data_IF_807431028406
#
_entry.id   IF_807431028406
#
_cell.length_a   1.000
_cell.length_b   1.000
_cell.length_c   1.000
_cell.angle_alpha   90.00
_cell.angle_beta   90.00
_cell.angle_gamma   90.00
#
_symmetry.space_group_name_H-M   'P 1'
#
loop_
_entity.id
_entity.type
_entity.pdbx_description
1 polymer ?
#
# COMPACT_ATOMS: atom_id res chain seq x y z
N UNK A 1 19.89 -44.87 -10.77
CA UNK A 1 19.32 -43.27 -11.62
C UNK A 1 20.01 -42.22 -10.74
N UNK A 2 21.24 -41.81 -10.95
CA UNK A 2 21.88 -40.70 -10.86
C UNK A 2 21.86 -39.66 -11.43
N UNK A 3 20.49 -38.88 -10.65
CA UNK A 3 20.18 -37.38 -10.92
C UNK A 3 21.28 -36.04 -11.01
N UNK A 4 22.19 -35.60 -11.58
CA UNK A 4 22.54 -34.40 -11.65
C UNK A 4 24.13 -35.07 -11.25
N UNK A 5 25.29 -35.35 -11.82
CA UNK A 5 26.82 -35.02 -11.69
C UNK A 5 26.81 -34.10 -11.88
N UNK A 6 26.31 -32.82 -11.00
CA UNK A 6 27.29 -31.22 -11.36
C UNK A 6 28.24 -31.06 -10.90
N UNK A 7 29.27 -31.08 -11.32
CA UNK A 7 30.75 -30.67 -10.71
C UNK A 7 30.92 -29.32 -10.65
N UNK A 8 30.53 -28.62 -9.65
CA UNK A 8 30.66 -27.30 -8.96
C UNK A 8 32.37 -27.07 -8.89
N UNK A 9 32.74 -26.07 -9.47
CA UNK A 9 34.22 -26.04 -9.41
C UNK A 9 33.90 -24.72 -8.03
N UNK A 10 34.79 -24.53 -7.30
CA UNK A 10 35.20 -23.76 -6.15
C UNK A 10 34.65 -22.69 -6.20
N UNK A 11 35.46 -22.17 -7.09
CA UNK A 11 34.85 -20.62 -7.82
C UNK A 11 32.84 -20.54 -7.69
N UNK A 12 33.03 -20.88 -8.52
CA UNK A 12 31.53 -21.27 -8.65
C UNK A 12 30.51 -20.99 -7.23
N UNK A 13 30.72 -21.69 -6.62
CA UNK A 13 29.86 -22.42 -5.33
C UNK A 13 29.60 -21.03 -4.66
N UNK A 14 31.40 -20.18 -4.53
CA UNK A 14 31.65 -18.93 -3.75
C UNK A 14 30.71 -18.20 -4.24
N UNK A 15 30.44 -17.61 -5.32
CA UNK A 15 29.59 -16.89 -6.19
C UNK A 15 28.18 -17.29 -5.50
N UNK A 16 28.03 -18.46 -5.82
CA UNK A 16 26.83 -18.92 -5.90
C UNK A 16 25.83 -18.29 -4.46
N UNK A 17 27.40 -19.18 -3.37
CA UNK A 17 26.29 -18.41 -1.81
C UNK A 17 26.58 -17.35 -1.56
N UNK A 18 27.63 -16.05 -2.06
CA UNK A 18 27.43 -14.57 -1.86
C UNK A 18 25.76 -14.08 -2.61
N UNK A 19 25.85 -14.75 -3.94
CA UNK A 19 24.10 -14.16 -4.05
C UNK A 19 23.32 -14.63 -3.11
N UNK A 20 22.78 -16.17 -2.96
CA UNK A 20 21.83 -16.44 -2.09
C UNK A 20 22.39 -15.88 -0.51
N UNK A 21 23.21 -15.04 -0.38
CA UNK A 21 23.77 -14.30 1.09
C UNK A 21 22.44 -13.19 0.99
N UNK A 22 22.94 -12.26 0.04
CA UNK A 22 22.35 -11.00 -0.62
C UNK A 22 21.03 -10.97 -0.50
N UNK A 23 20.33 -11.88 -1.29
CA UNK A 23 18.96 -12.29 -1.70
C UNK A 23 18.52 -12.51 -0.17
N UNK A 24 18.95 -13.37 0.25
CA UNK A 24 18.60 -14.16 1.78
C UNK A 24 18.32 -12.23 2.74
N UNK A 25 19.29 -11.63 3.00
CA UNK A 25 19.12 -10.15 3.42
C UNK A 25 18.04 -9.95 3.13
N UNK A 26 18.24 -9.63 1.67
CA UNK A 26 16.72 -8.95 1.14
C UNK A 26 15.35 -9.45 1.26
N UNK A 27 15.59 -10.78 1.58
CA UNK A 27 14.25 -11.06 1.71
C UNK A 27 14.04 -10.97 3.69
N UNK A 28 15.04 -10.83 4.59
CA UNK A 28 14.82 -10.76 5.67
C UNK A 28 13.94 -9.26 6.02
N UNK A 29 14.54 -7.91 5.15
CA UNK A 29 14.09 -7.03 5.29
C UNK A 29 12.69 -6.77 4.41
N UNK A 30 12.22 -7.44 3.86
CA UNK A 30 11.03 -7.66 2.98
C UNK A 30 10.27 -8.34 4.21
N UNK A 31 10.12 -9.54 4.93
CA UNK A 31 9.62 -9.66 6.09
C UNK A 31 9.74 -9.24 6.90
N UNK A 32 10.63 -8.01 7.69
CA UNK A 32 10.09 -7.23 8.61
C UNK A 32 9.48 -5.90 7.55
N UNK A 33 9.06 -5.54 6.84
CA UNK A 33 8.20 -4.85 6.02
C UNK A 33 6.88 -5.05 6.00
N UNK A 34 6.80 -6.06 6.13
CA UNK A 34 5.60 -7.35 5.88
C UNK A 34 4.94 -7.55 7.55
N UNK A 35 5.54 -7.68 8.35
CA UNK A 35 5.52 -8.09 9.68
C UNK A 35 4.87 -6.65 10.48
N UNK A 36 5.99 -5.81 9.73
CA UNK A 36 5.39 -4.06 10.33
C UNK A 36 3.87 -3.37 9.68
N UNK A 37 3.86 -4.18 8.33
CA UNK A 37 2.15 -3.68 7.63
C UNK A 37 1.53 -4.05 8.01
N UNK A 38 1.17 -5.56 8.83
CA UNK A 38 0.64 -6.02 9.30
C UNK A 38 0.47 -5.53 10.85
N UNK A 39 0.93 -5.34 11.52
CA UNK A 39 0.72 -4.62 12.81
C UNK A 39 -0.16 -3.69 12.29
N UNK A 40 -0.05 -2.73 11.70
CA UNK A 40 -0.36 -1.41 11.51
C UNK A 40 -1.78 -1.26 11.32
N UNK A 41 -2.04 -2.64 9.72
CA UNK A 41 -3.57 -2.69 9.53
C UNK A 41 -4.09 -3.26 10.84
N UNK A 42 -4.01 -4.26 12.05
CA UNK A 42 -4.57 -4.91 12.68
C UNK A 42 -4.86 -3.54 13.81
N UNK A 43 -4.21 -2.58 13.95
CA UNK A 43 -4.09 -1.40 14.82
C UNK A 43 -5.24 -0.71 14.49
N UNK A 44 -4.78 -0.64 12.66
CA UNK A 44 -5.50 0.81 12.09
C UNK A 44 -7.27 0.01 12.07
N UNK A 45 -7.41 -1.63 11.88
CA UNK A 45 -8.68 -2.54 12.00
C UNK A 45 -9.58 -2.54 13.51
N UNK A 46 -8.70 -2.54 14.42
CA UNK A 46 -9.51 -2.29 15.71
C UNK A 46 -9.84 -0.81 16.28
N UNK A 47 -9.15 -0.31 15.64
CA UNK A 47 -9.71 1.27 16.24
C UNK A 47 -11.34 1.33 15.52
N UNK A 48 -12.04 0.79 14.45
CA UNK A 48 -13.20 0.84 13.22
C UNK A 48 -13.78 -0.51 13.25
N UNK A 49 -13.65 -1.36 14.51
CA UNK A 49 -14.11 -2.55 14.72
C UNK A 49 -15.64 -2.25 15.25
N UNK A 50 -16.27 -1.19 15.95
CA UNK A 50 -17.21 -0.95 15.92
C UNK A 50 -17.85 -1.02 14.30
N UNK A 51 -17.45 -0.42 13.39
CA UNK A 51 -17.84 -0.31 12.29
C UNK A 51 -17.98 -1.44 11.35
N UNK A 52 -17.27 -2.33 11.47
CA UNK A 52 -17.26 -3.88 10.72
C UNK A 52 -17.36 -4.97 11.30
N UNK A 53 -18.88 -5.03 11.23
CA UNK A 53 -19.48 -6.26 11.76
C UNK A 53 -18.84 -7.69 11.24
N UNK A 54 -18.21 -7.90 10.24
CA UNK A 54 -17.39 -8.70 9.28
C UNK A 54 -16.10 -9.58 10.13
N UNK A 55 -16.09 -10.71 10.74
CA UNK A 55 -15.01 -11.26 11.77
C UNK A 55 -13.81 -11.49 10.03
N UNK A 56 -14.12 -11.69 8.99
CA UNK A 56 -13.42 -12.34 8.30
C UNK A 56 -12.50 -10.90 7.48
N UNK A 57 -12.54 -9.75 7.82
CA UNK A 57 -11.32 -8.68 7.79
C UNK A 57 -10.72 -8.64 8.60
N UNK A 58 -10.66 -9.54 9.66
CA UNK A 58 -9.43 -9.87 10.72
C UNK A 58 -8.30 -10.63 10.33
N UNK A 59 -8.41 -11.80 9.11
CA UNK A 59 -7.69 -12.80 8.61
C UNK A 59 -6.55 -12.45 7.91
N UNK A 60 -6.94 -10.77 7.55
CA UNK A 60 -5.98 -10.77 6.16
C UNK A 60 -4.67 -10.17 7.12
N UNK A 61 -4.86 -9.27 8.16
CA UNK A 61 -3.37 -8.62 9.05
C UNK A 61 -2.58 -9.74 9.90
N UNK A 62 -3.55 -11.22 10.71
CA UNK A 62 -3.51 -12.18 10.95
C UNK A 62 -2.11 -13.07 10.12
N UNK A 63 -2.91 -13.28 8.76
CA UNK A 63 -1.91 -13.62 8.06
C UNK A 63 -0.45 -12.78 7.16
N UNK A 64 -0.86 -11.60 7.02
CA UNK A 64 0.40 -10.82 6.70
C UNK A 64 1.12 -11.07 7.96
N UNK A 65 1.30 -11.07 9.44
CA UNK A 65 1.92 -10.72 10.25
C UNK A 65 2.71 -12.22 10.79
N UNK A 66 1.98 -13.35 10.20
CA UNK A 66 2.68 -14.93 10.67
C UNK A 66 3.57 -14.82 9.68
N UNK A 67 3.31 -14.72 7.99
CA UNK A 67 4.00 -15.01 6.75
C UNK A 67 5.35 -14.16 7.57
N UNK A 68 4.94 -12.75 7.51
CA UNK A 68 6.37 -11.92 8.00
C UNK A 68 7.26 -12.40 8.96
N UNK A 69 7.02 -13.27 10.06
CA UNK A 69 7.52 -13.78 11.13
C UNK A 69 8.26 -14.77 10.44
N UNK A 70 7.08 -15.75 10.01
CA UNK A 70 8.00 -17.00 9.15
C UNK A 70 9.42 -16.99 8.36
N UNK A 71 9.02 -15.94 7.14
CA UNK A 71 10.50 -15.34 6.53
C UNK A 71 11.49 -14.37 6.94
N UNK A 72 11.29 -13.80 8.16
CA UNK A 72 12.26 -13.96 9.05
C UNK A 72 12.74 -14.62 9.42
N UNK A 73 12.31 -15.34 10.27
CA UNK A 73 13.02 -16.88 11.22
C UNK A 73 13.60 -17.81 9.44
N UNK A 74 12.85 -17.99 8.98
CA UNK A 74 13.59 -18.70 8.07
C UNK A 74 14.88 -17.97 7.06
N UNK A 75 14.54 -16.74 6.42
CA UNK A 75 15.73 -16.33 5.73
C UNK A 75 16.51 -16.02 7.31
N UNK A 76 16.30 -15.69 8.08
CA UNK A 76 17.92 -15.76 9.11
C UNK A 76 18.75 -16.64 9.83
N UNK A 77 17.74 -17.92 9.77
CA UNK A 77 18.49 -19.18 10.06
C UNK A 77 19.58 -19.38 8.49
N UNK A 78 18.57 -19.33 7.44
CA UNK A 78 19.49 -19.41 5.89
C UNK A 78 20.77 -18.74 5.87
N UNK A 79 20.61 -17.33 6.19
CA UNK A 79 21.99 -16.52 6.15
C UNK A 79 23.31 -17.05 7.28
N UNK A 80 22.82 -17.57 8.31
CA UNK A 80 23.90 -17.80 9.22
C UNK A 80 24.36 -19.33 8.56
N UNK A 81 23.17 -20.51 8.25
CA UNK A 81 23.61 -21.89 7.49
C UNK A 81 24.04 -21.40 5.93
N UNK A 82 23.99 -20.57 5.28
CA UNK A 82 25.22 -19.95 4.11
C UNK A 82 26.14 -19.72 4.57
N UNK A 83 26.67 -18.79 5.52
CA UNK A 83 27.64 -18.94 6.51
C UNK A 83 28.88 -19.77 7.20
N UNK A 84 28.18 -20.65 7.88
CA UNK A 84 28.78 -22.06 8.04
C UNK A 84 28.53 -22.53 6.90
N UNK A 85 28.62 -22.91 5.77
CA UNK A 85 28.87 -23.44 4.87
C UNK A 85 29.55 -23.33 3.87
N UNK A 86 30.58 -22.27 4.48
CA UNK A 86 32.10 -21.90 4.23
C UNK A 86 33.00 -22.90 4.80
N UNK A 87 32.69 -23.62 6.06
CA UNK A 87 33.72 -24.29 6.62
C UNK A 87 33.09 -26.02 6.15
N UNK A 88 34.37 -26.22 5.60
CA UNK A 88 34.40 -27.36 4.16
C UNK A 88 33.89 -28.61 5.36
N UNK A 89 34.44 -28.86 6.55
CA UNK A 89 34.49 -30.18 7.44
C UNK A 89 32.86 -30.70 7.96
N UNK A 90 32.23 -29.74 7.82
CA UNK A 90 30.53 -30.08 8.20
C UNK A 90 29.94 -30.95 6.97
N UNK A 91 30.60 -30.08 5.82
CA UNK A 91 29.82 -29.96 4.66
C UNK A 91 29.28 -31.91 4.17
N UNK A 92 29.54 -32.43 3.83
CA UNK A 92 29.52 -33.70 3.63
C UNK A 92 28.30 -34.11 4.69
N UNK A 93 28.20 -33.81 6.20
CA UNK A 93 27.10 -35.23 6.89
C UNK A 93 25.68 -34.40 6.55
N UNK A 94 25.90 -32.98 6.62
CA UNK A 94 24.45 -32.13 6.47
C UNK A 94 23.93 -31.94 4.64
N UNK A 95 24.76 -32.59 3.85
CA UNK A 95 24.50 -32.41 2.32
C UNK A 95 23.34 -32.89 1.87
N UNK A 96 22.70 -33.87 2.23
CA UNK A 96 21.50 -34.29 1.95
C UNK A 96 20.26 -33.76 2.55
N UNK A 97 20.50 -32.92 3.92
CA UNK A 97 19.38 -32.21 4.35
C UNK A 97 19.10 -30.70 3.68
N UNK A 98 20.54 -30.39 3.42
CA UNK A 98 20.62 -29.14 3.37
C UNK A 98 20.04 -28.57 1.51
N UNK A 99 20.18 -29.85 0.48
CA UNK A 99 19.15 -29.60 -1.05
C UNK A 99 18.07 -29.38 -0.12
N UNK A 100 17.48 -30.11 0.18
CA UNK A 100 15.99 -29.78 0.55
C UNK A 100 15.62 -27.84 0.77
N UNK A 101 16.82 -27.74 2.19
CA UNK A 101 16.56 -27.26 2.79
C UNK A 101 16.79 -25.96 1.72
N UNK A 102 17.88 -26.39 0.95
CA UNK A 102 18.24 -25.35 -0.32
C UNK A 102 16.78 -24.76 -1.41
N UNK A 103 16.91 -25.59 -1.09
CA UNK A 103 15.33 -25.62 -2.38
C UNK A 103 14.07 -24.99 -2.06
N UNK A 104 13.46 -25.47 -0.65
CA UNK A 104 12.93 -24.65 -0.02
C UNK A 104 12.94 -22.95 0.07
N UNK A 105 14.38 -22.57 0.62
CA UNK A 105 14.67 -21.58 1.50
C UNK A 105 14.40 -21.01 -0.38
N UNK A 106 14.69 -21.33 -1.12
CA UNK A 106 14.68 -20.80 -2.66
C UNK A 106 13.64 -20.57 -3.02
N UNK A 107 12.71 -21.76 -2.57
CA UNK A 107 11.28 -21.75 -3.41
C UNK A 107 10.36 -20.34 -2.47
N UNK A 108 10.69 -19.94 -1.34
CA UNK A 108 10.11 -19.18 -0.45
C UNK A 108 10.32 -17.93 -0.55
N UNK A 109 11.55 -17.89 -0.75
CA UNK A 109 12.21 -16.12 -1.01
C UNK A 109 11.59 -15.73 -2.56
N UNK A 110 11.40 -16.79 -3.39
CA UNK A 110 11.07 -16.76 -4.65
C UNK A 110 9.67 -15.96 -4.77
N UNK A 111 8.51 -16.35 -3.51
CA UNK A 111 7.47 -16.27 -3.50
C UNK A 111 7.45 -15.24 -2.57
N UNK A 112 8.11 -14.82 -1.78
CA UNK A 112 8.07 -13.73 -1.23
C UNK A 112 8.60 -12.50 -2.29
N UNK A 113 9.46 -12.42 -3.25
CA UNK A 113 9.75 -11.39 -4.36
C UNK A 113 8.80 -11.22 -5.44
N UNK A 114 7.53 -12.54 -5.46
CA UNK A 114 6.91 -12.11 -6.51
C UNK A 114 5.48 -11.59 -5.45
N UNK A 115 5.53 -11.63 -4.49
CA UNK A 115 4.42 -10.88 -3.27
C UNK A 115 4.91 -9.54 -3.50
N UNK A 116 6.14 -9.13 -3.18
CA UNK A 116 6.94 -7.68 -2.86
C UNK A 116 6.50 -6.84 -4.49
N UNK A 117 6.71 -7.88 -5.93
CA UNK A 117 6.99 -7.34 -6.75
C UNK A 117 4.69 -6.75 -7.13
N UNK A 118 3.91 -8.04 -6.91
CA UNK A 118 2.61 -8.05 -6.64
C UNK A 118 2.37 -6.33 -5.62
N UNK A 119 3.00 -6.24 -4.83
CA UNK A 119 2.58 -5.19 -3.95
C UNK A 119 2.81 -3.74 -4.63
N UNK A 120 4.24 -3.75 -5.28
CA UNK A 120 5.08 -2.89 -5.97
C UNK A 120 3.76 -2.49 -7.28
N UNK A 121 3.32 -3.47 -7.65
CA UNK A 121 2.01 -3.13 -9.00
C UNK A 121 1.16 -2.26 -8.21
N UNK A 122 0.36 -3.25 -7.50
CA UNK A 122 -0.75 -2.62 -6.95
C UNK A 122 -0.75 -1.57 -6.10
N UNK A 123 0.95 -0.36 -5.88
CA UNK A 123 0.75 0.71 -5.58
C UNK A 123 0.40 1.68 -6.57
N UNK A 124 0.77 1.19 -8.07
CA UNK A 124 0.09 2.19 -8.99
C UNK A 124 -1.21 2.04 -9.11
N UNK A 125 -1.98 0.94 -8.87
CA UNK A 125 -3.53 0.65 -9.01
C UNK A 125 -4.06 1.74 -8.12
N UNK A 126 -3.55 1.66 -7.13
CA UNK A 126 -3.95 2.28 -5.42
C UNK A 126 -3.99 3.59 -5.62
N UNK A 127 -3.46 4.70 -6.49
CA UNK A 127 -3.01 5.83 -6.45
C UNK A 127 -4.47 6.29 -7.76
N UNK A 128 -4.27 4.93 -8.77
CA UNK A 128 -5.60 5.60 -9.61
C UNK A 128 -6.86 5.47 -8.99
N UNK A 129 -7.10 4.25 -8.38
CA UNK A 129 -8.51 3.95 -7.28
C UNK A 129 -8.95 5.32 -6.25
N UNK A 130 -7.07 5.58 -5.43
CA UNK A 130 -7.20 6.93 -4.65
C UNK A 130 -7.82 8.53 -5.14
N UNK A 131 -7.36 8.69 -6.35
CA UNK A 131 -8.00 10.06 -7.39
C UNK A 131 -9.27 9.66 -7.81
N UNK A 132 -9.43 8.58 -8.33
CA UNK A 132 -11.22 8.91 -8.97
C UNK A 132 -11.78 8.59 -7.60
N UNK A 133 -11.65 7.64 -6.48
CA UNK A 133 -12.13 8.00 -5.27
C UNK A 133 -12.40 9.10 -4.71
N UNK A 134 -11.38 9.56 -4.37
CA UNK A 134 -11.39 11.11 -3.91
C UNK A 134 -12.52 12.36 -4.28
N UNK A 135 -12.31 12.04 -6.04
CA UNK A 135 -12.99 13.03 -7.32
C UNK A 135 -14.37 12.92 -6.99
N UNK A 136 -14.76 11.42 -6.61
CA UNK A 136 -16.05 11.24 -6.42
C UNK A 136 -16.37 11.31 -5.07
N UNK A 137 -16.06 11.35 -4.09
CA UNK A 137 -16.16 11.79 -2.98
C UNK A 137 -16.39 13.51 -2.52
N UNK A 138 -15.68 13.75 -3.40
CA UNK A 138 -15.76 15.39 -3.41
C UNK A 138 -16.98 15.70 -4.03
N UNK A 139 -17.69 15.17 -5.22
CA UNK A 139 -18.26 15.00 -5.96
C UNK A 139 -20.07 14.99 -4.68
N UNK A 140 -19.79 14.51 -3.89
CA UNK A 140 -21.29 13.83 -3.01
C UNK A 140 -20.88 14.19 -1.62
N UNK A 141 -19.86 15.56 -1.43
CA UNK A 141 -19.54 16.43 -0.49
C UNK A 141 -20.69 17.17 0.23
N UNK A 142 -21.66 17.55 -0.78
CA UNK A 142 -22.48 18.43 -0.28
C UNK A 142 -24.10 17.73 -0.21
N UNK A 143 -23.78 16.55 -0.02
CA UNK A 143 -25.26 15.53 0.08
C UNK A 143 -25.81 15.21 1.92
N UNK A 144 -24.97 15.64 2.66
CA UNK A 144 -25.08 15.39 3.95
C UNK A 144 -26.10 14.95 4.58
N UNK A 145 -27.19 14.80 4.38
CA UNK A 145 -28.92 14.48 4.23
C UNK A 145 -29.08 12.86 3.95
N UNK A 146 -28.10 12.33 3.00
CA UNK A 146 -28.23 11.08 3.19
C UNK A 146 -27.69 10.32 4.25
N UNK A 147 -27.71 9.17 4.38
CA UNK A 147 -27.40 8.19 5.54
C UNK A 147 -25.89 7.16 5.05
N UNK A 148 -25.02 7.26 5.50
CA UNK A 148 -23.60 7.69 5.40
C UNK A 148 -22.68 8.64 4.98
N UNK A 149 -23.49 9.75 4.14
CA UNK A 149 -22.83 10.99 3.46
C UNK A 149 -21.90 12.06 4.64
N UNK A 150 -22.95 12.11 6.06
CA UNK A 150 -22.03 13.18 6.93
C UNK A 150 -20.81 12.39 7.08
N UNK A 151 -20.42 10.82 7.68
CA UNK A 151 -19.19 10.14 7.17
C UNK A 151 -18.09 10.59 6.19
N UNK A 152 -18.66 10.31 5.31
CA UNK A 152 -17.80 10.69 3.66
C UNK A 152 -17.22 12.19 3.97
N UNK A 153 -18.23 13.26 4.53
CA UNK A 153 -17.91 14.64 4.40
C UNK A 153 -17.13 14.70 5.71
N UNK A 154 -16.99 14.05 6.54
CA UNK A 154 -16.31 14.21 7.74
C UNK A 154 -14.78 13.56 7.36
N UNK A 155 -14.83 12.29 6.35
CA UNK A 155 -13.51 11.49 6.16
C UNK A 155 -12.92 12.23 5.41
N UNK A 156 -13.21 13.36 4.06
CA UNK A 156 -12.30 13.66 3.77
C UNK A 156 -11.94 14.98 4.10
N UNK A 157 -12.93 15.69 4.77
CA UNK A 157 -12.20 17.19 5.73
C UNK A 157 -10.98 16.44 6.46
N UNK A 158 -11.08 15.39 7.05
CA UNK A 158 -9.73 14.50 8.02
C UNK A 158 -8.77 14.66 7.30
N UNK A 159 -9.11 13.66 6.17
CA UNK A 159 -7.86 13.42 5.14
C UNK A 159 -6.91 14.74 4.64
N UNK A 160 -7.72 16.05 4.26
CA UNK A 160 -7.15 16.93 3.77
C UNK A 160 -6.34 17.60 4.97
N UNK A 161 -7.11 17.29 6.18
CA UNK A 161 -6.42 18.34 7.55
C UNK A 161 -5.27 17.70 7.82
N UNK A 162 -5.00 16.30 7.56
CA UNK A 162 -3.85 15.14 8.18
C UNK A 162 -2.54 15.58 7.49
N UNK A 163 -3.46 15.34 5.97
CA UNK A 163 -2.15 15.39 4.85
C UNK A 163 -2.05 16.97 4.15
N UNK A 164 -2.55 18.26 5.01
CA UNK A 164 -2.31 19.55 4.32
C UNK A 164 -2.74 19.74 3.18
N UNK A 165 -3.47 19.12 2.44
CA UNK A 165 -3.82 19.20 0.68
C UNK A 165 -5.22 19.87 1.13
N UNK A 166 -5.64 20.02 -0.29
CA UNK A 166 -6.88 20.64 -0.07
C UNK A 166 -7.43 20.16 -1.99
N UNK A 167 -8.65 19.63 -1.75
CA UNK A 167 -8.79 19.00 -3.46
C UNK A 167 -8.47 17.64 -4.01
N UNK A 168 -8.24 17.25 -4.93
CA UNK A 168 -7.84 16.03 -5.17
C UNK A 168 -6.50 16.20 -6.01
N UNK A 169 -6.60 17.31 -7.11
CA UNK A 169 -5.50 17.87 -8.00
C UNK A 169 -4.94 18.76 -7.37
N UNK A 170 -5.85 19.58 -6.73
CA UNK A 170 -5.66 20.82 -6.05
C UNK A 170 -6.78 21.76 -5.20
N UNK A 171 -7.00 22.89 -5.05
CA UNK A 171 -7.73 23.59 -4.46
C UNK A 171 -8.59 24.41 -5.18
N UNK A 172 -8.52 24.06 -6.96
CA UNK A 172 -9.38 24.16 -7.60
C UNK A 172 -10.15 23.62 -8.34
N UNK A 173 -9.95 22.51 -7.73
CA UNK A 173 -11.25 21.22 -8.13
C UNK A 173 -12.46 21.26 -7.44
N UNK A 174 -12.46 22.22 -6.37
CA UNK A 174 -13.73 22.97 -5.30
C UNK A 174 -14.77 24.18 -6.15
N UNK A 175 -13.33 24.53 -7.03
CA UNK A 175 -14.68 25.79 -7.96
C UNK A 175 -15.21 24.82 -8.96
N UNK A 176 -14.61 23.54 -9.71
CA UNK A 176 -15.21 22.74 -10.40
C UNK A 176 -16.98 22.10 -10.20
N UNK A 177 -16.79 21.89 -8.99
CA UNK A 177 -17.52 21.35 -8.16
C UNK A 177 -18.83 21.55 -7.47
N UNK A 178 -19.83 21.67 -7.34
CA UNK A 178 -20.70 21.89 -6.43
C UNK A 178 -21.05 21.71 -5.03
N UNK A 179 -19.84 21.95 -4.13
CA UNK A 179 -19.97 21.35 -2.73
C UNK A 179 -20.48 22.06 -1.69
N UNK A 180 -21.37 23.26 -2.02
CA UNK A 180 -22.33 24.03 -1.17
C UNK A 180 -24.00 23.20 -1.60
N UNK A 181 -24.53 22.99 -0.43
CA UNK A 181 -26.05 22.44 -0.51
C UNK A 181 -26.96 23.01 -1.11
N UNK A 182 -27.58 22.79 -1.81
CA UNK A 182 -29.05 23.75 -2.67
C UNK A 182 -29.72 24.23 -0.99
N UNK A 183 -30.20 23.38 -0.30
CA UNK A 183 -30.53 24.22 1.10
C UNK A 183 -30.20 25.83 1.76
N UNK A 184 -28.54 25.32 1.42
CA UNK A 184 -27.79 26.99 1.70
C UNK A 184 -27.70 27.84 0.85
N UNK A 185 -28.69 27.51 -0.34
CA UNK A 185 -28.63 28.69 -1.59
C UNK A 185 -29.80 29.01 -1.97
N UNK A 186 -30.20 30.38 -1.61
CA UNK A 186 -31.06 31.12 -2.59
C UNK A 186 -31.62 31.17 -3.89
N UNK A 187 -31.83 30.04 -3.82
CA UNK A 187 -32.52 29.82 -5.65
C UNK A 187 -33.42 31.28 -6.10
N UNK A 188 -34.21 31.69 -5.33
CA UNK A 188 -34.54 33.01 -6.14
C UNK A 188 -34.42 34.08 -6.41
N UNK A 189 -32.99 34.07 -6.37
CA UNK A 189 -31.84 35.21 -6.86
C UNK A 189 -30.90 34.90 -8.09
N UNK A 190 -31.07 35.49 -9.02
CA UNK A 190 -30.36 35.14 -10.09
C UNK A 190 -29.09 35.20 -9.97
N UNK A 191 -28.60 35.94 -9.83
CA UNK A 191 -26.76 36.03 -8.94
C UNK A 191 -26.57 34.60 -8.61
N UNK A 192 -27.28 33.73 -8.06
CA UNK A 192 -27.09 32.91 -7.44
C UNK A 192 -27.08 31.85 -7.98
N UNK A 193 -28.11 31.49 -9.10
CA UNK A 193 -28.54 30.64 -10.03
C UNK A 193 -27.44 30.57 -11.21
N UNK A 194 -26.34 31.91 -11.65
CA UNK A 194 -25.77 32.18 -12.86
C UNK A 194 -24.38 31.62 -12.30
N UNK A 195 -24.11 31.61 -11.35
CA UNK A 195 -23.25 30.84 -10.28
C UNK A 195 -22.65 29.33 -10.20
N UNK A 196 -23.69 28.73 -10.11
CA UNK A 196 -24.09 27.32 -10.65
C UNK A 196 -23.01 26.61 -11.38
N UNK A 197 -21.89 25.72 -10.87
CA UNK A 197 -21.40 25.34 -12.38
C UNK A 197 -22.76 24.53 -12.90
N UNK A 198 -23.35 25.02 -14.04
CA UNK A 198 -24.11 24.09 -14.50
C UNK A 198 -23.42 22.47 -15.21
N UNK A 199 -23.95 21.73 -15.52
CA UNK A 199 -23.02 20.46 -16.29
C UNK A 199 -22.87 21.00 -17.70
N UNK A 200 -21.84 21.67 -18.06
CA UNK A 200 -21.37 21.78 -19.03
C UNK A 200 -19.91 21.95 -18.99
N UNK A 201 -18.93 21.55 -19.73
CA UNK A 201 -17.66 21.88 -19.51
C UNK A 201 -17.46 23.30 -19.75
N UNK A 202 -16.56 24.01 -18.31
CA UNK A 202 -15.96 25.42 -18.91
C UNK A 202 -15.03 25.57 -19.43
N UNK A 203 -15.82 26.12 -20.75
CA UNK A 203 -14.36 26.62 -21.80
C UNK A 203 -14.95 28.21 -21.19
N UNK A 204 -14.41 28.95 -20.36
CA UNK A 204 -13.64 30.25 -19.94
C UNK A 204 -14.42 31.10 -18.81
N UNK A 205 -13.58 30.73 -17.75
CA UNK A 205 -14.13 32.21 -16.95
C UNK A 205 -13.14 32.56 -16.31
N UNK A 206 -12.52 33.61 -16.40
CA UNK A 206 -11.20 34.32 -16.16
C UNK A 206 -11.37 34.51 -14.70
N UNK A 207 -11.04 33.87 -13.65
CA UNK A 207 -10.96 34.74 -12.54
C UNK A 207 -10.16 35.90 -12.12
N UNK A 208 -10.56 37.62 -12.62
CA UNK A 208 -9.94 38.40 -11.94
C UNK A 208 -9.63 38.02 -10.29
N UNK A 209 -8.56 38.16 -9.40
CA UNK A 209 -7.80 38.34 -8.17
C UNK A 209 -8.75 39.99 -7.71
N UNK A 210 -9.85 39.76 -6.96
CA UNK A 210 -10.30 40.38 -6.00
C UNK A 210 -8.86 41.28 -4.97
N UNK A 211 -8.19 41.91 -5.52
CA UNK A 211 -7.27 42.91 -4.75
C UNK A 211 -7.42 43.48 -3.76
N UNK A 212 -7.18 42.92 -2.29
CA UNK A 212 -7.70 43.19 -0.97
C UNK A 212 -6.84 44.23 -0.77
N UNK A 213 -7.20 45.74 -0.58
CA UNK A 213 -6.69 46.85 -0.57
C UNK A 213 -6.80 46.71 1.05
N UNK A 214 -5.76 46.12 1.89
CA UNK A 214 -5.34 46.61 3.39
C UNK A 214 -5.36 47.92 3.51
N UNK A 215 -6.36 48.36 4.09
CA UNK A 215 -6.28 49.68 5.15
C UNK A 215 -5.83 49.31 6.45
#
# INVERSE_FOLDING_TARGET
>A
MAVLKVKFTKTRRDKLAQILWILNWISVVTGIILFSLGLFLKVELKKREELMAEKDIQYVPNMLIAVGLIACAINFLGGKICYDCVDSTKFLRWKLIMLPYIVCTFFFTLCVLVGALMCYSMHWELEEALDLGLMQAMRFYKDTDMPGRCFLKHTVDTLQIQFQCCGNSGYKDWFQIQWISNRYLDMSKKEVVDRLPTTRPISTMSIRPRTRTFG
#
